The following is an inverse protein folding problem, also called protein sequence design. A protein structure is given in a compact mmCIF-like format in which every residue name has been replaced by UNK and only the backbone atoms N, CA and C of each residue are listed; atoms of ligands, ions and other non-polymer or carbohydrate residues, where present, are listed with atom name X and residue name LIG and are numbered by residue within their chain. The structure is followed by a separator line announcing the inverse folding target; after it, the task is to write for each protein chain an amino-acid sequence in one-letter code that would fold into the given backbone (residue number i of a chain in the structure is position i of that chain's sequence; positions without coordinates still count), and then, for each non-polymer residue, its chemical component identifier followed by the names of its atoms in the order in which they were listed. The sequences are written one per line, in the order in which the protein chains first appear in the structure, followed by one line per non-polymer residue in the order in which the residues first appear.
data_IF_984877892368
#
_entry.id   IF_984877892368
#
_cell.length_a   1.000
_cell.length_b   1.000
_cell.length_c   1.000
_cell.angle_alpha   90.00
_cell.angle_beta   90.00
_cell.angle_gamma   90.00
#
_symmetry.space_group_name_H-M   'P 1'
#
loop_
_entity.id
_entity.type
_entity.pdbx_description
1 polymer ?
#
# COMPACT_ATOMS: atom_id res chain seq x y z
N UNK A 1 -10.31 -66.78 -54.58
CA UNK A 1 -8.94 -66.56 -55.00
C UNK A 1 -8.85 -65.36 -55.70
N UNK A 2 -8.33 -64.23 -55.78
CA UNK A 2 -7.01 -63.68 -54.07
C UNK A 2 -6.96 -62.48 -54.86
N UNK A 3 -7.42 -61.32 -54.24
CA UNK A 3 -7.14 -60.18 -54.06
C UNK A 3 -5.76 -60.03 -54.60
N UNK A 4 -5.56 -58.43 -55.34
CA UNK A 4 -5.17 -57.39 -55.19
C UNK A 4 -5.46 -56.51 -55.06
N UNK A 5 -5.17 -55.70 -53.71
CA UNK A 5 -5.06 -54.71 -53.05
C UNK A 5 -4.24 -53.57 -53.98
N UNK A 6 -4.47 -52.47 -54.41
CA UNK A 6 -3.60 -51.32 -55.37
C UNK A 6 -3.72 -50.41 -54.28
N UNK A 7 -2.72 -49.76 -53.78
CA UNK A 7 -2.50 -49.04 -52.15
C UNK A 7 -3.23 -47.47 -52.73
N UNK A 8 -3.78 -47.44 -51.24
CA UNK A 8 -3.55 -45.95 -51.56
C UNK A 8 -2.99 -44.89 -51.68
N UNK A 9 -3.04 -44.39 -52.68
CA UNK A 9 -1.85 -43.01 -52.84
C UNK A 9 -2.55 -41.85 -51.66
N UNK A 10 -1.25 -42.43 -50.81
CA UNK A 10 -1.06 -41.39 -50.14
C UNK A 10 -0.99 -39.39 -51.27
N UNK A 11 -1.38 -39.15 -51.15
CA UNK A 11 -2.00 -37.69 -51.48
C UNK A 11 -0.85 -36.70 -50.21
N UNK A 12 0.34 -36.78 -51.32
CA UNK A 12 1.53 -35.75 -50.32
C UNK A 12 0.66 -34.45 -50.46
N UNK A 13 0.37 -34.15 -48.97
CA UNK A 13 0.35 -32.89 -48.76
C UNK A 13 1.21 -32.03 -48.86
N UNK A 14 1.26 -31.05 -50.52
CA UNK A 14 2.56 -30.31 -50.64
C UNK A 14 2.44 -28.81 -49.92
N UNK A 15 3.77 -29.35 -48.87
CA UNK A 15 3.54 -28.36 -47.90
C UNK A 15 3.68 -27.20 -48.62
N UNK A 16 3.13 -26.24 -47.83
CA UNK A 16 2.82 -24.59 -48.50
C UNK A 16 4.36 -24.40 -47.91
N UNK A 17 5.26 -24.09 -48.92
CA UNK A 17 6.42 -23.18 -48.40
C UNK A 17 6.42 -21.73 -48.85
N UNK A 18 6.81 -21.35 -47.17
CA UNK A 18 6.91 -19.92 -46.80
C UNK A 18 8.17 -19.04 -47.70
N UNK A 19 8.22 -18.06 -48.31
CA UNK A 19 9.45 -16.98 -48.73
C UNK A 19 10.51 -17.44 -47.87
N UNK A 20 11.92 -17.04 -47.72
CA UNK A 20 12.96 -17.10 -47.20
C UNK A 20 12.76 -15.39 -46.45
N UNK A 21 13.47 -15.72 -45.69
CA UNK A 21 13.55 -14.54 -45.07
C UNK A 21 15.21 -13.77 -45.84
N UNK A 22 16.15 -13.99 -45.84
CA UNK A 22 17.65 -14.35 -46.08
C UNK A 22 17.53 -13.44 -47.62
N UNK A 23 15.90 -14.26 -47.97
CA UNK A 23 16.30 -13.55 -49.94
C UNK A 23 15.66 -12.08 -50.03
N UNK A 24 14.94 -11.98 -48.54
CA UNK A 24 14.43 -10.27 -48.49
C UNK A 24 15.47 -9.53 -48.16
N UNK A 25 16.08 -10.11 -47.21
CA UNK A 25 17.31 -9.61 -46.42
C UNK A 25 18.41 -9.42 -47.48
N UNK A 26 19.09 -10.67 -48.44
CA UNK A 26 19.60 -10.58 -49.62
C UNK A 26 20.28 -10.04 -50.49
N UNK A 27 20.85 -10.44 -51.67
CA UNK A 27 21.21 -9.45 -52.57
C UNK A 27 20.83 -10.66 -53.92
N UNK A 28 20.15 -10.38 -54.79
CA UNK A 28 19.62 -8.82 -55.15
C UNK A 28 18.14 -8.41 -54.38
N UNK A 29 18.18 -7.51 -54.57
CA UNK A 29 17.36 -7.02 -52.87
C UNK A 29 15.91 -7.17 -53.77
N UNK A 30 15.03 -7.63 -52.64
CA UNK A 30 13.55 -8.15 -53.28
C UNK A 30 12.76 -7.05 -52.82
N UNK A 31 11.78 -6.28 -53.60
CA UNK A 31 10.77 -5.19 -53.43
C UNK A 31 10.12 -5.72 -52.15
N UNK A 32 9.55 -4.86 -51.27
CA UNK A 32 8.75 -5.42 -49.79
C UNK A 32 7.36 -5.84 -50.39
N UNK A 33 6.69 -5.70 -51.11
CA UNK A 33 5.44 -5.43 -51.70
C UNK A 33 5.77 -6.62 -52.41
N UNK A 34 6.71 -7.16 -53.11
CA UNK A 34 7.03 -8.61 -53.95
C UNK A 34 7.05 -9.18 -53.05
N UNK A 35 7.19 -8.99 -51.89
CA UNK A 35 8.13 -10.44 -50.41
C UNK A 35 6.40 -10.67 -50.22
N UNK A 36 5.45 -9.28 -49.76
CA UNK A 36 4.24 -9.45 -48.96
C UNK A 36 3.40 -10.14 -49.72
N UNK A 37 3.54 -9.83 -51.00
CA UNK A 37 2.43 -11.03 -51.91
C UNK A 37 3.02 -12.27 -51.79
N UNK A 38 4.33 -12.58 -52.26
CA UNK A 38 4.73 -14.16 -51.94
C UNK A 38 4.18 -14.70 -50.78
N UNK A 39 4.05 -13.83 -49.34
CA UNK A 39 3.92 -14.54 -47.89
C UNK A 39 2.52 -14.01 -48.02
N UNK A 40 1.65 -13.90 -48.47
CA UNK A 40 0.60 -13.56 -48.65
C UNK A 40 -0.11 -14.85 -49.26
N UNK A 41 0.26 -14.76 -50.43
CA UNK A 41 0.19 -16.25 -51.46
C UNK A 41 0.01 -17.53 -50.59
N UNK A 42 1.30 -17.90 -49.84
CA UNK A 42 1.82 -19.27 -49.16
C UNK A 42 0.97 -19.02 -48.10
N UNK A 43 0.27 -18.02 -47.14
CA UNK A 43 -0.62 -17.76 -45.70
C UNK A 43 -2.06 -18.65 -46.81
N UNK A 44 -2.48 -18.06 -47.63
CA UNK A 44 -4.10 -18.15 -48.81
C UNK A 44 -3.98 -19.47 -49.18
N UNK A 45 -3.14 -20.30 -49.14
CA UNK A 45 -2.64 -22.15 -50.15
C UNK A 45 -2.84 -22.80 -48.72
N UNK A 46 -2.15 -22.32 -47.71
CA UNK A 46 -2.22 -22.73 -46.32
C UNK A 46 -3.34 -23.13 -45.94
N UNK A 47 -4.35 -21.83 -45.71
CA UNK A 47 -5.63 -21.93 -45.42
C UNK A 47 -6.76 -22.79 -46.59
N UNK A 48 -6.62 -22.79 -48.18
CA UNK A 48 -7.51 -23.56 -48.66
C UNK A 48 -6.81 -24.74 -48.68
N UNK A 49 -5.84 -25.44 -48.14
CA UNK A 49 -5.38 -26.77 -47.98
C UNK A 49 -6.06 -27.15 -46.53
N UNK A 50 -6.19 -26.25 -45.66
CA UNK A 50 -7.01 -26.57 -44.35
C UNK A 50 -5.42 -26.86 -43.53
N UNK A 51 -4.28 -26.40 -43.76
CA UNK A 51 -2.96 -26.74 -43.29
C UNK A 51 -2.58 -25.74 -42.03
N UNK A 52 -1.88 -26.07 -40.70
CA UNK A 52 -1.50 -25.06 -39.79
C UNK A 52 -0.87 -23.75 -40.80
N UNK A 53 -0.88 -22.50 -40.05
CA UNK A 53 -0.50 -21.44 -40.67
C UNK A 53 0.82 -21.73 -41.06
N UNK A 54 1.51 -21.18 -42.02
CA UNK A 54 2.82 -21.75 -42.28
C UNK A 54 4.01 -20.57 -41.97
N UNK A 55 5.10 -21.24 -40.86
CA UNK A 55 5.85 -19.88 -40.39
C UNK A 55 7.10 -20.14 -41.62
N UNK A 56 7.90 -19.03 -41.29
CA UNK A 56 9.44 -19.00 -41.52
C UNK A 56 10.13 -20.09 -40.82
N UNK A 57 10.79 -20.74 -42.07
CA UNK A 57 11.91 -21.60 -41.77
C UNK A 57 12.79 -21.04 -40.39
N UNK A 58 12.71 -21.72 -38.92
CA UNK A 58 13.21 -21.35 -37.89
C UNK A 58 14.95 -20.84 -38.46
N UNK A 59 15.51 -21.56 -39.14
CA UNK A 59 17.32 -21.92 -39.52
C UNK A 59 17.48 -20.54 -40.28
N UNK A 60 16.47 -20.30 -40.74
CA UNK A 60 16.68 -18.95 -42.14
C UNK A 60 16.47 -17.98 -41.39
N UNK A 61 15.04 -17.91 -40.50
CA UNK A 61 15.10 -16.78 -38.98
C UNK A 61 15.99 -16.74 -38.36
N UNK A 62 16.72 -17.75 -38.08
CA UNK A 62 17.92 -17.06 -36.94
C UNK A 62 19.20 -16.92 -37.75
N UNK A 63 19.73 -17.39 -38.62
CA UNK A 63 20.59 -17.19 -39.70
C UNK A 63 20.25 -15.61 -40.16
N UNK A 64 18.98 -14.99 -40.48
CA UNK A 64 18.80 -14.01 -40.83
C UNK A 64 18.93 -12.64 -39.68
N UNK A 65 18.82 -12.89 -38.29
CA UNK A 65 18.52 -12.33 -37.30
C UNK A 65 20.31 -12.08 -37.08
N UNK A 66 20.74 -13.08 -36.72
CA UNK A 66 22.40 -13.06 -36.65
C UNK A 66 23.05 -11.89 -37.73
N UNK A 67 22.58 -12.18 -39.09
CA UNK A 67 23.42 -11.34 -40.12
C UNK A 67 22.15 -10.37 -39.94
N UNK A 68 21.41 -9.53 -39.39
CA UNK A 68 21.02 -8.19 -39.75
C UNK A 68 21.71 -7.03 -39.41
N UNK A 69 22.32 -7.41 -38.75
CA UNK A 69 23.55 -5.58 -38.67
C UNK A 69 23.96 -5.70 -40.16
N UNK A 70 24.77 -6.63 -40.78
CA UNK A 70 25.20 -6.88 -42.13
C UNK A 70 24.26 -6.54 -42.93
N UNK A 71 23.05 -7.16 -43.24
CA UNK A 71 22.09 -7.10 -44.08
C UNK A 71 20.79 -6.08 -44.10
N UNK A 72 20.60 -5.07 -43.27
CA UNK A 72 20.27 -4.19 -42.67
C UNK A 72 20.40 -3.44 -41.73
N UNK A 73 21.75 -2.57 -42.07
CA UNK A 73 22.50 -2.25 -40.84
C UNK A 73 21.55 -0.55 -40.27
N UNK A 74 20.64 -0.04 -40.89
CA UNK A 74 19.74 0.85 -40.68
C UNK A 74 18.65 0.42 -40.35
N UNK A 75 18.01 -0.72 -40.37
CA UNK A 75 16.63 -1.25 -40.39
C UNK A 75 15.43 -1.15 -41.64
N UNK A 76 15.53 -0.40 -41.96
CA UNK A 76 15.21 0.41 -43.05
C UNK A 76 14.04 -1.21 -44.17
N UNK A 77 14.51 -1.87 -44.38
CA UNK A 77 14.00 -2.44 -45.12
C UNK A 77 12.96 -3.45 -43.66
N UNK A 78 13.48 -3.32 -42.52
CA UNK A 78 12.09 -4.01 -41.51
C UNK A 78 11.02 -2.83 -41.45
N UNK A 79 11.52 -1.81 -40.90
CA UNK A 79 10.43 -0.49 -40.89
C UNK A 79 9.58 -0.39 -42.27
N UNK A 80 10.12 -1.47 -43.28
CA UNK A 80 9.15 -1.16 -44.83
C UNK A 80 7.88 -2.48 -44.18
N UNK A 81 8.41 -3.52 -43.10
CA UNK A 81 7.28 -4.28 -43.09
C UNK A 81 6.20 -4.15 -41.69
N UNK A 82 6.74 -3.47 -41.07
CA UNK A 82 6.04 -2.77 -39.80
C UNK A 82 4.55 -2.21 -40.58
N UNK A 83 3.53 -2.62 -39.58
CA UNK A 83 2.28 -2.13 -39.91
C UNK A 83 1.53 -3.05 -40.72
N UNK A 84 2.17 -4.18 -41.79
CA UNK A 84 1.91 -5.10 -42.77
C UNK A 84 0.87 -6.63 -42.05
N UNK A 85 0.19 -6.89 -43.38
CA UNK A 85 -0.35 -8.35 -43.08
C UNK A 85 0.29 -9.10 -44.15
N UNK A 86 1.02 -10.11 -43.30
CA UNK A 86 0.41 -10.99 -42.59
C UNK A 86 1.09 -11.25 -41.40
N UNK A 87 0.67 -12.03 -40.32
CA UNK A 87 0.78 -12.49 -39.07
C UNK A 87 2.11 -12.45 -38.84
N UNK A 88 2.34 -13.58 -39.45
CA UNK A 88 4.19 -13.89 -39.84
C UNK A 88 5.03 -12.77 -39.56
N UNK A 89 5.12 -12.02 -40.90
CA UNK A 89 5.88 -10.98 -40.61
C UNK A 89 6.16 -10.17 -39.49
N UNK A 90 4.80 -10.09 -38.80
CA UNK A 90 4.11 -9.38 -37.71
C UNK A 90 5.18 -10.23 -36.30
N UNK A 91 5.09 -11.17 -36.53
CA UNK A 91 5.79 -11.67 -35.24
C UNK A 91 7.39 -11.77 -35.76
N UNK A 92 7.57 -11.85 -37.22
CA UNK A 92 9.16 -11.65 -37.35
C UNK A 92 9.87 -10.19 -36.95
N UNK A 93 8.74 -9.23 -37.36
CA UNK A 93 9.53 -7.74 -36.58
C UNK A 93 9.14 -7.93 -35.64
N UNK A 94 8.56 -8.11 -34.58
CA UNK A 94 8.50 -8.10 -33.31
C UNK A 94 9.81 -8.89 -32.55
N UNK A 95 9.87 -10.17 -33.23
CA UNK A 95 11.41 -10.64 -33.07
C UNK A 95 12.49 -10.22 -33.36
N UNK A 96 12.90 -9.43 -34.41
CA UNK A 96 13.68 -8.21 -34.69
C UNK A 96 13.80 -7.25 -33.86
N UNK A 97 12.19 -6.61 -33.99
CA UNK A 97 12.48 -4.96 -32.91
C UNK A 97 12.99 -5.61 -31.41
N UNK A 98 12.80 -6.74 -31.15
CA UNK A 98 13.02 -6.99 -29.62
C UNK A 98 14.38 -6.91 -29.42
N UNK A 99 15.46 -8.12 -30.14
CA UNK A 99 16.33 -8.43 -30.07
C UNK A 99 17.42 -7.05 -30.43
N UNK A 100 16.89 -6.04 -31.49
CA UNK A 100 17.57 -4.79 -31.74
C UNK A 100 17.28 -3.91 -30.19
N UNK A 101 16.45 -3.61 -30.09
CA UNK A 101 16.10 -3.13 -28.42
C UNK A 101 17.09 -3.39 -27.57
N UNK A 102 16.98 -4.59 -26.98
CA UNK A 102 18.06 -5.34 -26.07
C UNK A 102 19.21 -5.39 -26.63
N UNK A 103 19.78 -5.51 -27.73
CA UNK A 103 21.26 -4.93 -27.52
C UNK A 103 21.48 -3.52 -27.57
N UNK A 104 20.77 -2.56 -27.89
CA UNK A 104 20.81 -1.01 -27.67
C UNK A 104 20.71 -0.95 -26.07
N UNK A 105 20.18 -1.42 -25.61
CA UNK A 105 20.15 -1.56 -23.78
C UNK A 105 21.40 -2.03 -23.32
N UNK A 106 21.99 -3.12 -23.69
CA UNK A 106 23.03 -4.20 -23.17
C UNK A 106 24.40 -3.50 -22.73
N UNK A 107 24.21 -2.35 -22.59
CA UNK A 107 25.36 -1.41 -22.34
C UNK A 107 24.90 -0.48 -20.86
N UNK A 108 23.69 -0.28 -20.39
CA UNK A 108 23.50 -0.07 -20.08
C UNK A 108 22.91 -0.35 -18.84
N UNK A 109 23.93 -0.55 -17.66
CA UNK A 109 23.53 -0.97 -16.39
C UNK A 109 22.60 0.08 -15.45
N UNK A 110 21.33 -0.60 -15.75
CA UNK A 110 20.73 -0.32 -14.43
C UNK A 110 19.19 -1.24 -14.15
N UNK A 111 19.12 -1.25 -12.68
CA UNK A 111 18.02 -2.30 -11.86
C UNK A 111 16.46 -2.01 -12.34
N UNK A 112 15.97 -1.53 -12.85
CA UNK A 112 14.90 -1.10 -13.18
C UNK A 112 14.49 -1.64 -14.08
N UNK A 113 13.33 -3.13 -14.20
CA UNK A 113 12.82 -3.77 -15.42
C UNK A 113 11.43 -3.23 -16.05
N UNK A 114 10.84 -2.18 -15.51
CA UNK A 114 9.86 -1.43 -15.95
C UNK A 114 9.91 -1.41 -17.40
N UNK A 115 8.98 -2.02 -18.40
CA UNK A 115 8.31 -1.53 -19.48
C UNK A 115 8.79 0.10 -19.90
N UNK A 116 8.44 1.21 -19.13
CA UNK A 116 8.73 2.32 -18.95
C UNK A 116 10.50 2.67 -18.98
N UNK A 117 10.56 2.03 -17.81
CA UNK A 117 12.19 2.15 -17.51
C UNK A 117 12.91 2.30 -18.93
N UNK A 118 12.96 1.10 -18.85
CA UNK A 118 13.50 0.32 -20.43
C UNK A 118 13.48 1.59 -21.70
N UNK A 119 11.71 1.42 -21.84
CA UNK A 119 12.06 2.60 -22.98
C UNK A 119 12.02 4.03 -22.53
N UNK A 120 12.39 4.58 -21.49
CA UNK A 120 13.43 5.68 -21.26
C UNK A 120 14.66 5.69 -21.08
N UNK A 121 15.28 4.70 -20.57
CA UNK A 121 17.06 4.67 -21.17
C UNK A 121 17.04 4.37 -22.47
N UNK A 122 16.09 3.73 -23.33
CA UNK A 122 16.51 3.61 -25.00
C UNK A 122 16.66 4.67 -25.43
N UNK A 123 15.50 5.81 -25.25
CA UNK A 123 15.40 7.11 -25.65
C UNK A 123 16.86 8.09 -24.91
N UNK A 124 17.19 8.03 -23.55
CA UNK A 124 18.71 8.64 -23.41
C UNK A 124 19.64 7.95 -23.99
N UNK A 125 19.52 6.89 -23.50
CA UNK A 125 21.24 6.24 -24.88
C UNK A 125 21.10 6.87 -26.27
N UNK A 126 19.95 6.42 -26.76
CA UNK A 126 19.93 7.21 -28.33
C UNK A 126 19.77 8.46 -28.54
N UNK A 127 20.14 9.44 -27.43
CA UNK A 127 19.45 10.83 -27.31
C UNK A 127 20.61 11.54 -28.56
N UNK A 128 21.71 11.25 -28.49
CA UNK A 128 23.26 11.36 -29.15
C UNK A 128 22.51 11.20 -30.67
N UNK A 129 22.38 9.97 -31.17
CA UNK A 129 22.26 9.43 -32.68
C UNK A 129 20.66 9.93 -33.10
N UNK A 130 20.02 10.22 -32.14
CA UNK A 130 18.55 10.73 -32.57
C UNK A 130 18.52 12.09 -33.35
N UNK A 131 19.42 13.07 -32.17
CA UNK A 131 19.88 14.00 -32.60
C UNK A 131 21.04 14.49 -33.33
N UNK A 132 21.88 13.89 -33.65
CA UNK A 132 23.39 13.61 -34.46
C UNK A 132 23.02 13.85 -35.67
N UNK A 133 24.46 14.46 -35.95
CA UNK A 133 24.37 14.65 -37.81
C UNK A 133 25.09 13.55 -38.18
N UNK A 134 25.97 12.68 -37.90
CA UNK A 134 25.16 11.15 -38.89
C UNK A 134 24.47 10.88 -39.08
N UNK A 135 24.03 10.68 -40.19
CA UNK A 135 22.91 10.06 -41.26
C UNK A 135 22.69 9.02 -40.89
N UNK A 136 23.39 7.84 -40.69
CA UNK A 136 23.28 6.65 -40.79
C UNK A 136 22.55 6.43 -39.47
N UNK A 137 23.26 6.68 -38.38
CA UNK A 137 22.91 6.08 -37.01
C UNK A 137 21.60 7.06 -36.71
N UNK A 138 21.58 8.23 -37.20
CA UNK A 138 20.64 8.75 -36.91
C UNK A 138 19.08 7.96 -37.45
N UNK A 139 19.52 7.45 -38.74
CA UNK A 139 18.14 6.76 -39.82
C UNK A 139 18.37 5.59 -38.61
N UNK A 140 19.60 4.83 -38.38
CA UNK A 140 19.16 3.69 -37.62
C UNK A 140 18.29 3.79 -36.25
N UNK A 141 18.78 5.06 -35.15
CA UNK A 141 17.94 5.23 -34.45
C UNK A 141 16.62 5.26 -34.48
N UNK A 142 16.29 6.14 -35.75
CA UNK A 142 14.90 6.62 -35.85
C UNK A 142 14.04 5.31 -36.15
N UNK A 143 14.56 4.55 -36.63
CA UNK A 143 13.77 3.18 -37.43
C UNK A 143 13.99 2.78 -36.22
N UNK A 144 14.61 2.06 -35.37
CA UNK A 144 14.51 1.46 -34.31
C UNK A 144 13.51 2.15 -33.58
N UNK A 145 13.14 3.52 -33.02
CA UNK A 145 12.28 4.29 -32.33
C UNK A 145 10.94 3.65 -33.27
N UNK A 146 10.64 3.71 -34.05
CA UNK A 146 9.81 3.18 -35.33
C UNK A 146 8.99 1.75 -34.56
N UNK A 147 10.14 1.02 -34.80
CA UNK A 147 9.82 -0.68 -34.18
C UNK A 147 9.20 -0.55 -33.10
N UNK A 148 10.24 -0.34 -32.63
CA UNK A 148 10.02 -0.22 -30.73
C UNK A 148 9.11 0.35 -29.89
N UNK A 149 8.35 1.73 -30.29
CA UNK A 149 7.03 2.18 -30.19
C UNK A 149 5.84 1.29 -29.99
N UNK A 150 5.59 0.89 -31.15
CA UNK A 150 4.82 0.11 -31.55
C UNK A 150 4.81 -1.49 -30.96
N UNK A 151 5.92 -1.79 -30.71
CA UNK A 151 5.87 -3.21 -30.06
C UNK A 151 5.86 -2.76 -28.44
N UNK A 152 6.56 -1.82 -28.09
CA UNK A 152 6.10 -1.81 -26.72
C UNK A 152 4.70 -1.36 -26.02
N UNK A 153 3.97 -0.60 -26.77
CA UNK A 153 2.77 -0.25 -26.74
C UNK A 153 1.54 -1.30 -27.35
N UNK A 154 1.72 -1.65 -28.14
CA UNK A 154 1.11 -3.37 -28.15
C UNK A 154 1.26 -4.63 -27.62
N UNK A 155 2.48 -4.94 -27.42
CA UNK A 155 2.73 -6.11 -26.61
C UNK A 155 3.01 -6.07 -25.15
N UNK A 156 3.78 -4.81 -24.57
CA UNK A 156 4.37 -4.38 -22.92
C UNK A 156 3.61 -3.24 -22.46
N UNK A 157 2.44 -3.32 -22.97
CA UNK A 157 1.22 -2.14 -22.18
C UNK A 157 1.77 -1.11 -21.77
N UNK A 158 2.30 -0.56 -22.54
CA UNK A 158 3.45 0.87 -22.55
C UNK A 158 2.15 2.08 -23.11
N UNK A 159 1.65 3.04 -22.40
CA UNK A 159 0.82 3.75 -22.50
C UNK A 159 1.62 4.66 -23.21
N UNK A 160 0.38 5.49 -24.24
CA UNK A 160 1.15 6.24 -25.17
C UNK A 160 1.41 7.47 -24.53
N UNK A 161 0.83 8.05 -23.40
CA UNK A 161 0.82 9.37 -22.48
C UNK A 161 2.17 9.19 -21.70
N UNK A 162 3.03 8.02 -21.27
CA UNK A 162 3.88 7.79 -21.08
C UNK A 162 5.15 7.64 -21.65
N UNK A 163 4.58 7.11 -22.94
CA UNK A 163 6.28 7.30 -24.23
C UNK A 163 5.86 8.24 -24.88
N UNK A 164 5.54 9.23 -25.41
CA UNK A 164 5.66 10.07 -26.04
C UNK A 164 6.56 11.65 -25.60
N UNK A 165 6.14 12.02 -24.04
CA UNK A 165 6.86 13.07 -23.44
C UNK A 165 8.05 12.62 -23.34
N UNK A 166 8.77 11.25 -23.10
CA UNK A 166 10.12 10.23 -23.23
C UNK A 166 10.53 10.53 -24.23
N UNK A 167 9.99 10.86 -25.65
CA UNK A 167 10.73 11.35 -26.53
C UNK A 167 10.92 12.27 -27.08
N UNK A 168 9.71 13.46 -26.19
CA UNK A 168 10.14 14.82 -26.21
C UNK A 168 11.00 15.69 -25.57
N UNK A 169 11.66 14.75 -24.26
CA UNK A 169 12.38 14.66 -23.09
C UNK A 169 13.88 15.09 -23.91
N UNK A 170 14.55 13.94 -24.93
CA UNK A 170 15.88 13.53 -25.62
C UNK A 170 15.75 15.35 -26.21
N UNK A 171 14.73 16.05 -27.10
CA UNK A 171 14.68 17.13 -27.54
C UNK A 171 14.89 17.89 -27.14
N UNK A 172 13.79 18.29 -25.41
CA UNK A 172 14.01 19.10 -24.71
C UNK A 172 15.12 19.61 -23.92
N UNK A 173 15.72 18.60 -23.67
CA UNK A 173 17.09 18.52 -23.01
C UNK A 173 18.42 19.36 -23.58
N UNK A 174 18.16 19.71 -25.35
CA UNK A 174 18.87 20.12 -25.67
C UNK A 174 18.49 21.30 -26.55
N UNK A 175 17.37 21.99 -26.09
CA UNK A 175 16.61 23.09 -26.31
C UNK A 175 16.29 24.01 -25.78
N UNK A 176 16.88 24.98 -25.36
CA UNK A 176 16.17 26.65 -24.53
C UNK A 176 14.84 26.50 -24.87
N UNK A 177 14.06 27.18 -23.68
CA UNK A 177 12.62 27.12 -23.95
C UNK A 177 12.15 28.33 -25.14
N UNK A 178 12.69 28.79 -25.26
CA UNK A 178 12.63 30.26 -26.07
C UNK A 178 12.95 30.19 -27.41
N UNK A 179 14.00 28.58 -27.62
CA UNK A 179 14.10 28.31 -28.77
C UNK A 179 12.82 26.89 -29.38
N UNK A 180 11.98 26.97 -28.12
CA UNK A 180 11.39 25.51 -28.90
C UNK A 180 9.94 26.35 -29.14
N UNK A 181 9.90 27.48 -29.29
CA UNK A 181 8.72 28.16 -29.80
C UNK A 181 8.86 28.53 -31.17
N UNK A 182 10.09 29.10 -32.00
CA UNK A 182 10.08 29.15 -32.74
C UNK A 182 10.73 28.03 -33.54
N UNK A 183 11.55 27.12 -33.35
CA UNK A 183 11.34 25.99 -33.74
C UNK A 183 10.23 25.15 -34.02
N UNK A 184 9.21 25.21 -33.23
CA UNK A 184 7.51 25.12 -33.63
C UNK A 184 6.73 25.85 -34.90
N UNK A 185 7.18 27.34 -34.66
CA UNK A 185 6.63 27.90 -35.69
C UNK A 185 7.44 27.64 -36.95
N UNK A 186 8.84 27.45 -36.98
CA UNK A 186 9.71 27.05 -38.65
C UNK A 186 9.02 25.88 -38.67
N UNK A 187 8.42 25.10 -38.02
CA UNK A 187 8.18 23.58 -38.50
C UNK A 187 6.83 23.68 -38.79
N UNK A 188 5.85 24.70 -37.89
CA UNK A 188 4.10 24.37 -38.28
C UNK A 188 4.31 24.71 -40.00
N UNK A 189 5.24 25.96 -40.85
CA UNK A 189 4.95 26.39 -41.80
C UNK A 189 5.45 25.33 -43.14
N UNK A 190 6.16 24.71 -42.12
CA UNK A 190 6.74 23.60 -43.49
C UNK A 190 6.30 22.10 -43.82
N UNK A 191 5.16 21.44 -42.52
CA UNK A 191 4.80 20.12 -42.27
C UNK A 191 3.07 20.44 -43.20
N UNK A 192 3.14 19.42 -44.30
CA UNK A 192 1.90 19.02 -44.96
C UNK A 192 0.68 19.31 -43.84
N UNK A 193 -0.27 19.75 -44.48
CA UNK A 193 -1.53 19.31 -44.15
C UNK A 193 -1.78 17.93 -43.48
N UNK A 194 -2.19 17.28 -43.87
CA UNK A 194 -2.55 15.67 -43.23
C UNK A 194 -1.36 15.31 -41.90
N UNK A 195 0.10 15.97 -41.85
CA UNK A 195 0.88 15.57 -40.92
C UNK A 195 0.58 16.48 -40.06
N UNK A 196 -0.43 17.97 -40.18
CA UNK A 196 -0.70 18.72 -39.02
C UNK A 196 -1.75 18.30 -38.35
N UNK A 197 -2.91 17.58 -38.85
CA UNK A 197 -4.06 17.11 -38.70
C UNK A 197 -3.66 15.71 -37.75
N UNK A 198 -2.40 15.08 -38.16
CA UNK A 198 -2.19 13.74 -37.44
C UNK A 198 -1.44 13.98 -35.69
N UNK A 199 -0.47 15.42 -36.34
CA UNK A 199 -0.17 16.32 -34.62
C UNK A 199 -1.26 16.58 -34.09
N UNK A 200 -2.36 17.20 -34.33
CA UNK A 200 -3.71 17.94 -33.69
C UNK A 200 -4.01 16.69 -33.20
N UNK A 201 -4.50 15.40 -33.58
CA UNK A 201 -5.32 14.11 -33.43
C UNK A 201 -3.79 13.83 -31.57
N UNK A 202 -2.76 13.63 -32.27
CA UNK A 202 -2.13 13.59 -30.67
C UNK A 202 -2.37 14.72 -29.54
N UNK A 203 -2.70 15.74 -30.17
CA UNK A 203 -2.64 17.24 -28.93
C UNK A 203 -3.87 17.01 -27.64
N UNK A 204 -4.69 16.28 -28.89
CA UNK A 204 -5.97 15.76 -28.66
C UNK A 204 -6.36 14.94 -27.36
N UNK A 205 -5.52 14.01 -27.88
CA UNK A 205 -5.11 12.70 -26.56
C UNK A 205 -5.06 13.39 -25.61
N UNK A 206 -3.98 14.46 -25.27
CA UNK A 206 -3.21 14.98 -24.31
C UNK A 206 -3.78 15.72 -23.59
N UNK A 207 -5.19 16.46 -24.28
CA UNK A 207 -6.11 17.34 -23.70
C UNK A 207 -6.96 17.10 -22.86
N UNK A 208 -7.32 15.68 -23.37
CA UNK A 208 -8.03 14.57 -22.27
C UNK A 208 -7.37 14.10 -21.34
N UNK A 209 -5.73 13.51 -21.59
CA UNK A 209 -5.21 12.54 -20.64
C UNK A 209 -4.64 14.32 -19.67
N UNK A 210 -4.70 15.20 -19.94
CA UNK A 210 -4.36 16.41 -18.84
C UNK A 210 -5.98 17.04 -18.54
N UNK A 211 -6.85 16.35 -18.91
CA UNK A 211 -8.30 16.55 -18.27
C UNK A 211 -8.18 15.83 -16.76
N UNK A 212 -7.81 14.59 -17.21
CA UNK A 212 -8.59 13.33 -16.83
C UNK A 212 -7.64 13.62 -15.41
N UNK A 213 -5.72 13.65 -15.68
CA UNK A 213 -5.15 14.43 -14.52
C UNK A 213 -5.67 15.24 -13.60
N UNK A 214 -5.87 16.33 -14.02
CA UNK A 214 -6.37 17.92 -13.25
C UNK A 214 -7.37 17.04 -12.39
N UNK A 215 -8.61 16.50 -12.83
CA UNK A 215 -9.78 15.64 -12.48
C UNK A 215 -9.28 15.23 -10.76
N UNK A 216 -8.05 14.62 -11.52
CA UNK A 216 -7.88 13.12 -10.47
C UNK A 216 -7.08 13.64 -9.39
N UNK A 217 -6.15 15.23 -9.64
CA UNK A 217 -5.31 15.89 -8.71
C UNK A 217 -6.22 16.51 -7.61
N UNK A 218 -7.65 17.28 -8.09
CA UNK A 218 -8.60 18.34 -7.72
C UNK A 218 -9.10 17.33 -6.51
N UNK A 219 -9.35 15.63 -6.74
CA UNK A 219 -10.32 14.92 -6.23
C UNK A 219 -9.51 14.30 -5.16
N UNK A 220 -8.10 14.38 -5.01
CA UNK A 220 -6.88 13.95 -4.54
C UNK A 220 -6.46 15.29 -3.44
N UNK A 221 -7.10 16.52 -3.54
CA UNK A 221 -6.95 17.52 -2.71
C UNK A 221 -8.01 17.86 -2.14
N UNK A 222 -9.41 17.24 -2.58
CA UNK A 222 -11.32 17.34 -1.77
C UNK A 222 -10.53 15.92 -0.64
N UNK A 223 -10.02 14.87 -0.86
CA UNK A 223 -9.91 13.65 -0.36
C UNK A 223 -8.96 14.33 1.36
N UNK A 224 -7.69 14.65 0.67
CA UNK A 224 -7.05 15.38 1.82
C UNK A 224 -7.17 16.52 2.86
N UNK A 225 -8.27 17.29 1.99
CA UNK A 225 -9.18 18.45 2.54
C UNK A 225 -9.91 18.16 3.50
N UNK A 226 -10.48 16.50 3.10
CA UNK A 226 -11.71 15.76 4.14
C UNK A 226 -10.98 15.10 5.16
N UNK A 227 -10.20 14.39 4.72
CA UNK A 227 -9.37 14.11 5.77
C UNK A 227 -8.43 14.91 7.04
N UNK A 228 -8.39 16.21 7.07
CA UNK A 228 -7.82 16.83 7.33
C UNK A 228 -8.74 17.10 8.88
N UNK A 229 -10.34 17.68 8.08
CA UNK A 229 -10.84 17.84 8.90
C UNK A 229 -11.73 16.96 9.57
N UNK A 230 -11.65 15.67 9.19
CA UNK A 230 -11.84 14.77 10.32
C UNK A 230 -10.58 14.03 11.19
N UNK A 231 -9.42 14.42 10.76
CA UNK A 231 -8.23 14.72 11.87
C UNK A 231 -8.59 15.66 12.94
N UNK A 232 -8.62 16.76 12.29
CA UNK A 232 -9.51 17.83 13.60
C UNK A 232 -10.35 17.84 14.33
N UNK A 233 -11.94 16.93 13.94
CA UNK A 233 -12.54 17.06 15.06
C UNK A 233 -12.52 15.51 16.02
N UNK A 234 -11.32 14.56 15.37
CA UNK A 234 -10.94 13.72 16.28
C UNK A 234 -9.71 14.27 17.52
N UNK A 235 -9.18 15.70 16.99
CA UNK A 235 -8.20 16.01 17.69
C UNK A 235 -8.83 16.86 18.85
N UNK A 236 -10.06 17.83 18.76
CA UNK A 236 -11.35 18.37 19.27
C UNK A 236 -11.73 17.26 20.44
N UNK A 237 -12.65 15.77 19.97
CA UNK A 237 -12.78 14.63 20.68
C UNK A 237 -11.84 14.41 21.87
N UNK A 238 -10.59 14.23 21.41
CA UNK A 238 -9.55 14.07 22.08
C UNK A 238 -9.04 14.95 23.62
N UNK A 239 -9.15 16.04 22.78
CA UNK A 239 -9.34 17.61 24.07
C UNK A 239 -10.58 17.53 24.92
N UNK A 240 -11.91 16.83 24.58
CA UNK A 240 -12.86 17.07 25.08
C UNK A 240 -12.76 15.42 26.32
N UNK A 241 -12.53 14.73 25.92
CA UNK A 241 -12.17 13.08 26.70
C UNK A 241 -11.08 13.66 28.20
N UNK A 242 -9.59 14.35 27.30
CA UNK A 242 -8.76 14.59 28.71
C UNK A 242 -9.00 15.55 29.53
N UNK A 243 -10.11 16.30 29.01
CA UNK A 243 -10.36 17.50 30.26
C UNK A 243 -11.54 16.71 31.36
N UNK A 244 -12.22 15.60 30.06
CA UNK A 244 -13.49 14.79 31.15
C UNK A 244 -12.79 13.66 32.43
N UNK A 245 -11.60 13.38 31.78
CA UNK A 245 -10.63 12.82 32.55
C UNK A 245 -10.08 13.44 33.60
N UNK A 246 -9.67 14.44 33.44
CA UNK A 246 -9.29 15.79 34.17
C UNK A 246 -10.14 16.09 35.30
N UNK A 247 -11.05 16.14 35.18
CA UNK A 247 -12.58 16.37 35.83
C UNK A 247 -12.74 14.94 36.72
N UNK A 248 -12.66 14.11 36.82
CA UNK A 248 -12.82 12.55 36.82
C UNK A 248 -11.75 12.32 37.75
N UNK A 249 -10.42 12.57 37.58
CA UNK A 249 -9.86 12.32 38.30
C UNK A 249 -9.69 13.76 39.79
N UNK A 250 -9.70 14.90 39.55
CA UNK A 250 -9.86 15.63 40.87
C UNK A 250 -11.53 15.12 41.73
N UNK A 251 -12.34 14.71 41.14
CA UNK A 251 -13.73 14.24 41.56
C UNK A 251 -13.46 12.43 42.80
N UNK A 252 -12.14 12.17 42.18
CA UNK A 252 -12.01 10.82 42.46
C UNK A 252 -10.92 11.38 43.76
N UNK A 253 -10.68 12.01 43.67
CA UNK A 253 -9.24 12.72 44.62
C UNK A 253 -10.05 13.49 46.13
N UNK A 254 -10.95 13.88 45.68
CA UNK A 254 -11.88 14.79 46.69
C UNK A 254 -12.92 13.35 47.29
N UNK A 255 -13.20 12.69 46.93
CA UNK A 255 -13.78 11.68 46.92
C UNK A 255 -12.88 10.79 48.12
N UNK A 256 -11.33 10.46 47.91
CA UNK A 256 -10.66 10.07 48.41
C UNK A 256 -10.11 10.43 50.00
N UNK A 257 -10.16 11.23 49.34
CA UNK A 257 -9.33 12.29 50.52
C UNK A 257 -10.97 12.40 51.67
N UNK A 258 -12.19 12.57 51.80
CA UNK A 258 -13.36 12.37 52.20
C UNK A 258 -12.93 11.08 53.05
N UNK A 259 -13.09 10.10 51.75
CA UNK A 259 -13.32 8.37 52.74
C UNK A 259 -12.13 8.37 53.80
N UNK A 260 -10.80 9.26 53.41
CA UNK A 260 -9.51 9.03 54.25
C UNK A 260 -9.98 9.92 55.98
N UNK A 261 -10.91 11.07 55.54
CA UNK A 261 -10.98 12.05 57.06
C UNK A 261 -12.08 10.85 57.56
N UNK A 262 -12.82 10.03 57.22
CA UNK A 262 -14.20 9.80 57.43
C UNK A 262 -14.16 8.14 58.73
N UNK A 263 -12.49 7.79 57.82
CA UNK A 263 -12.13 6.42 58.02
C UNK A 263 -11.16 6.73 59.33
N UNK A 264 -10.66 8.09 59.63
CA UNK A 264 -9.86 8.74 60.45
C UNK A 264 -10.85 8.61 61.78
N UNK A 265 -11.71 9.70 61.60
CA UNK A 265 -13.21 9.91 62.33
C UNK A 265 -13.61 8.75 63.32
N UNK A 266 -13.65 7.35 62.55
CA UNK A 266 -14.53 5.98 62.76
C UNK A 266 -13.30 5.41 63.39
N UNK A 267 -11.93 5.58 63.18
CA UNK A 267 -10.83 5.27 64.03
C UNK A 267 -10.89 5.48 65.45
N UNK A 268 -10.83 6.88 65.33
CA UNK A 268 -10.81 7.73 66.94
C UNK A 268 -11.62 7.88 67.57
N UNK A 269 -13.05 7.33 66.80
CA UNK A 269 -14.42 7.00 67.87
C UNK A 269 -14.17 5.66 68.54
N UNK A 270 -14.12 4.44 67.78
CA UNK A 270 -13.50 3.01 68.16
C UNK A 270 -12.08 3.16 69.66
N UNK A 271 -11.58 4.24 69.40
CA UNK A 271 -10.20 4.35 70.18
C UNK A 271 -11.12 4.76 71.51
N UNK A 272 -11.69 6.01 71.41
CA UNK A 272 -12.47 6.49 72.41
C UNK A 272 -13.69 5.58 73.40
N UNK A 273 -14.65 5.04 72.62
CA UNK A 273 -15.55 4.03 72.69
C UNK A 273 -14.70 2.50 74.07
N UNK A 274 -13.00 2.55 73.11
CA UNK A 274 -12.61 1.56 73.99
C UNK A 274 -11.73 1.83 75.64
N UNK A 275 -11.63 3.12 75.24
CA UNK A 275 -11.11 4.17 76.59
C UNK A 275 -12.43 3.94 77.69
N UNK A 276 -13.64 4.01 76.67
CA UNK A 276 -14.89 4.42 77.65
C UNK A 276 -14.65 3.01 78.63
N UNK A 277 -15.06 2.03 77.33
CA UNK A 277 -14.94 0.60 77.89
C UNK A 277 -14.36 0.05 79.05
N UNK A 278 -12.64 0.63 79.05
CA UNK A 278 -11.99 0.42 79.88
C UNK A 278 -12.09 0.89 81.39
N UNK A 279 -12.55 1.88 81.08
CA UNK A 279 -12.80 2.93 82.30
C UNK A 279 -13.98 2.69 82.93
N UNK A 280 -14.85 2.56 82.01
CA UNK A 280 -16.33 1.83 82.89
C UNK A 280 -15.86 0.45 83.55
N UNK A 281 -15.38 -0.53 83.37
CA UNK A 281 -14.93 -1.90 83.45
C UNK A 281 -13.99 -1.58 85.00
N UNK A 282 -12.93 -0.32 84.73
CA UNK A 282 -12.04 -0.05 85.97
C UNK A 282 -13.17 0.43 87.16
N UNK A 283 -13.78 1.09 87.30
CA UNK A 283 -14.45 2.08 87.87
C UNK A 283 -15.69 0.61 88.52
N UNK A 284 -16.26 0.00 87.82
CA UNK A 284 -17.14 -1.04 88.06
C UNK A 284 -16.21 -2.21 89.06
N UNK A 285 -15.06 -2.23 88.99
CA UNK A 285 -14.26 -3.63 89.20
C UNK A 285 -13.49 -2.75 90.45
N UNK A 286 -13.19 -1.77 90.70
CA UNK A 286 -12.72 -0.59 92.12
C UNK A 286 -14.26 -0.72 93.13
N UNK A 287 -15.58 -0.29 92.40
CA UNK A 287 -16.72 -0.28 93.40
C UNK A 287 -17.09 -1.82 93.78
N UNK A 288 -16.71 -2.91 93.13
CA UNK A 288 -17.24 -4.34 93.57
C UNK A 288 -16.26 -4.60 95.04
N UNK A 289 -14.71 -4.30 94.39
CA UNK A 289 -13.94 -4.59 95.42
C UNK A 289 -14.04 -3.72 96.66
N UNK A 290 -13.84 -1.95 96.29
CA UNK A 290 -13.30 -1.22 97.92
C UNK A 290 -14.68 -1.21 97.89
N UNK A 291 -15.58 -1.11 97.64
CA UNK A 291 -17.20 -0.48 98.43
C UNK A 291 -18.29 -1.59 98.63
N UNK A 292 -18.62 -2.60 98.06
CA UNK A 292 -19.44 -4.01 98.16
C UNK A 292 -18.67 -5.09 98.82
N UNK A 293 -17.38 -5.35 98.47
CA UNK A 293 -17.02 -6.69 98.67
C UNK A 293 -16.38 -6.69 100.58
N UNK A 294 -16.27 -5.64 100.79
CA UNK A 294 -15.88 -4.96 102.34
C UNK A 294 -17.29 -4.99 103.48
N UNK A 295 -18.16 -4.86 102.78
CA UNK A 295 -19.78 -4.78 103.55
C UNK A 295 -20.61 -5.85 103.40
N UNK A 296 -20.10 -6.93 102.32
CA UNK A 296 -20.98 -8.21 102.12
C UNK A 296 -19.70 -9.07 102.97
N UNK A 297 -18.49 -9.05 102.95
CA UNK A 297 -17.39 -9.64 104.20
C UNK A 297 -18.23 -9.52 105.08
N UNK A 298 -18.16 -8.23 105.65
CA UNK A 298 -18.64 -7.74 107.31
C UNK A 298 -19.89 -8.09 107.68
N UNK A 299 -20.98 -8.37 106.48
CA UNK A 299 -22.15 -8.87 106.82
C UNK A 299 -22.01 -10.35 107.10
N UNK A 300 -21.41 -11.16 106.38
CA UNK A 300 -21.17 -12.44 106.79
C UNK A 300 -20.34 -13.21 107.71
N UNK A 301 -19.62 -12.39 108.01
CA UNK A 301 -18.72 -12.31 109.48
C UNK A 301 -19.54 -12.22 110.78
N UNK A 302 -20.65 -11.17 110.30
CA UNK A 302 -21.64 -10.97 111.59
C UNK A 302 -22.76 -12.39 111.80
N UNK A 303 -22.97 -12.78 110.54
CA UNK A 303 -23.52 -14.18 110.76
C UNK A 303 -22.74 -15.05 111.29
N UNK A 304 -21.36 -14.98 110.72
CA UNK A 304 -20.68 -16.67 111.69
C UNK A 304 -20.37 -16.40 112.66
N UNK A 305 -21.10 -15.42 113.76
CA UNK A 305 -20.78 -14.98 114.89
C UNK A 305 -21.59 -16.12 115.78
N UNK A 306 -21.22 -16.73 117.05
CA UNK A 306 -21.86 -17.15 118.00
C UNK A 306 -22.49 -16.43 119.83
N UNK A 307 -23.52 -15.83 119.77
CA UNK A 307 -24.46 -16.00 118.76
C UNK A 307 -24.74 -15.00 117.72
N UNK A 308 -25.41 -14.94 116.54
CA UNK A 308 -25.19 -14.45 115.37
C UNK A 308 -26.06 -13.04 115.47
N UNK A 309 -24.90 -12.19 114.66
CA UNK A 309 -25.36 -10.95 115.01
C UNK A 309 -26.52 -10.53 113.62
N UNK A 310 -27.64 -10.73 113.84
CA UNK A 310 -28.42 -10.63 112.39
C UNK A 310 -28.87 -9.22 112.28
N UNK A 311 -28.93 -8.14 113.26
CA UNK A 311 -29.11 -6.68 113.11
C UNK A 311 -27.65 -5.99 112.44
N UNK A 312 -26.73 -6.36 112.94
CA UNK A 312 -25.23 -5.73 112.17
C UNK A 312 -25.05 -6.49 111.24
N UNK A 313 -25.85 -7.68 110.33
CA UNK A 313 -25.24 -7.91 109.14
C UNK A 313 -26.66 -7.31 108.42
N UNK A 314 -27.70 -7.19 108.62
CA UNK A 314 -28.80 -6.71 108.28
C UNK A 314 -28.31 -5.06 107.81
N UNK A 315 -28.30 -4.27 108.14
CA UNK A 315 -27.23 -2.73 108.65
C UNK A 315 -26.22 -2.73 107.53
N UNK A 316 -25.51 -3.68 107.19
CA UNK A 316 -24.03 -3.85 106.83
C UNK A 316 -24.78 -4.32 104.84
N UNK A 317 -25.95 -4.85 104.73
CA UNK A 317 -26.77 -5.14 103.70
C UNK A 317 -27.32 -3.78 103.28
N UNK A 318 -28.15 -3.17 104.04
CA UNK A 318 -28.87 -2.17 103.82
C UNK A 318 -27.53 -1.32 103.16
N UNK A 319 -26.68 -0.73 103.67
CA UNK A 319 -25.39 -0.03 103.19
C UNK A 319 -25.34 -0.73 102.16
N UNK A 320 -24.94 -1.52 101.51
CA UNK A 320 -24.93 -2.19 100.13
C UNK A 320 -25.57 -1.82 99.57
N UNK A 321 -26.93 -2.16 98.98
CA UNK A 321 -28.48 -1.91 98.86
C UNK A 321 -28.01 -0.13 98.40
N UNK A 322 -27.86 0.67 99.33
CA UNK A 322 -27.76 2.30 99.65
C UNK A 322 -26.82 2.53 98.42
N UNK A 323 -25.39 1.31 98.53
CA UNK A 323 -24.31 1.81 97.56
C UNK A 323 -24.64 2.05 96.21
N UNK A 324 -25.45 0.74 95.81
CA UNK A 324 -25.50 0.68 94.97
C UNK A 324 -26.76 1.46 93.72
N UNK A 325 -27.56 1.56 94.74
CA UNK A 325 -28.72 2.95 94.43
C UNK A 325 -27.77 3.96 93.94
N UNK A 326 -26.50 4.49 94.56
CA UNK A 326 -26.16 5.73 94.53
C UNK A 326 -25.32 5.58 93.17
N UNK A 327 -24.95 4.44 92.92
CA UNK A 327 -23.82 4.42 91.56
C UNK A 327 -25.03 4.18 90.50
N UNK A 328 -26.13 3.66 90.80
CA UNK A 328 -27.09 3.33 89.50
C UNK A 328 -27.29 4.83 89.41
N UNK A 329 -27.70 5.73 90.48
CA UNK A 329 -28.24 6.99 89.81
C UNK A 329 -27.65 8.44 89.66
N UNK A 330 -26.21 7.89 89.07
CA UNK A 330 -25.30 8.53 88.47
C UNK A 330 -25.24 9.07 87.19
N UNK A 331 -25.55 9.80 86.55
CA UNK A 331 -25.67 10.21 85.07
C UNK A 331 -24.10 9.31 84.82
N UNK A 332 -23.94 8.69 83.28
CA UNK A 332 -23.10 8.33 82.64
C UNK A 332 -22.28 9.69 82.34
N UNK A 333 -21.07 10.00 82.79
CA UNK A 333 -20.60 11.08 82.58
C UNK A 333 -19.58 10.51 81.16
#
# INVERSE_FOLDING_TARGET
MGHPRSDQGHTSNASVKMPRLSSYYGSPTVQPLAFLREVRTAVKAARASKADPPSFDVRDAEETLERLAELDPTLVRTVKLLGKDPHQVRHWVARVTRDAFENSLADCSCDEDSTQGRFERFIVSSADDLLGTDKRRRERAQNLLRLSLPWLVELQNLKLEEALPLVGRAKRARTKSTDLRRAIGRLLFRVPVPQLMNISLVSAFFEEALADALDARQNALWELSRSRDEQAARIREISELRNEIERAVKKRNELAERMAVTEAQLKGQKELRAIDRVQIRGRARSFLIDRLAPLISDARDALEFDPPQIDGARQRLDMVISAIAKELDKPDE
#
